data_IF_046948574138
#
_entry.id   IF_046948574138
#
_cell.length_a   1.000
_cell.length_b   1.000
_cell.length_c   1.000
_cell.angle_alpha   90.00
_cell.angle_beta   90.00
_cell.angle_gamma   90.00
#
_symmetry.space_group_name_H-M   'P 1'
#
loop_
_entity.id
_entity.type
_entity.pdbx_description
1 polymer ?
#
# COMPACT_ATOMS: atom_id res chain seq x y z
N UNK A 1 23.17 -25.44 5.17
CA UNK A 1 21.66 -25.96 5.05
C UNK A 1 20.56 -24.76 4.83
N UNK A 2 21.54 -23.91 4.34
CA UNK A 2 20.98 -22.25 4.76
C UNK A 2 20.16 -21.66 3.43
N UNK A 3 19.84 -22.01 1.94
CA UNK A 3 19.67 -22.04 1.14
C UNK A 3 18.63 -22.62 -0.03
N UNK A 4 18.23 -23.23 0.85
CA UNK A 4 17.46 -24.48 -0.12
C UNK A 4 15.80 -23.70 -0.40
N UNK A 5 15.55 -22.35 0.13
CA UNK A 5 14.51 -21.50 0.11
C UNK A 5 14.36 -20.18 0.12
N UNK A 6 14.69 -19.45 -0.91
CA UNK A 6 14.83 -17.63 -0.99
C UNK A 6 13.79 -17.41 -0.04
N UNK A 7 12.76 -17.46 -0.26
CA UNK A 7 11.38 -17.35 0.38
C UNK A 7 11.73 -17.07 1.85
N UNK A 8 11.98 -18.41 1.94
CA UNK A 8 11.82 -18.10 4.08
C UNK A 8 13.35 -17.46 4.49
N UNK A 9 14.32 -17.16 3.92
CA UNK A 9 15.37 -16.15 3.79
C UNK A 9 14.67 -14.82 3.99
N UNK A 10 14.13 -14.54 2.77
CA UNK A 10 13.76 -13.15 2.50
C UNK A 10 12.61 -12.88 3.64
N UNK A 11 11.55 -13.62 3.82
CA UNK A 11 10.51 -13.70 5.09
C UNK A 11 11.19 -13.48 6.62
N UNK A 12 12.29 -14.52 6.64
CA UNK A 12 13.38 -14.13 7.85
C UNK A 12 13.89 -12.24 8.19
N UNK A 13 14.19 -12.27 6.91
CA UNK A 13 14.97 -10.73 6.70
C UNK A 13 14.18 -8.96 6.78
N UNK A 14 12.69 -9.87 6.41
CA UNK A 14 11.83 -8.90 6.29
C UNK A 14 10.60 -8.57 7.36
N UNK A 15 11.08 -9.88 8.74
CA UNK A 15 10.51 -10.18 9.94
C UNK A 15 10.37 -8.69 10.48
N UNK A 16 11.69 -8.11 11.04
CA UNK A 16 11.55 -6.49 11.62
C UNK A 16 10.81 -5.47 11.25
N UNK A 17 11.32 -5.43 9.74
CA UNK A 17 10.57 -4.29 8.99
C UNK A 17 9.08 -4.33 8.85
N UNK A 18 8.13 -5.64 8.77
CA UNK A 18 7.21 -5.77 9.24
C UNK A 18 6.54 -5.53 10.25
N UNK A 19 7.41 -5.98 11.44
CA UNK A 19 6.94 -6.06 12.86
C UNK A 19 6.29 -4.37 13.38
N UNK A 20 7.44 -3.61 12.93
CA UNK A 20 7.58 -2.09 13.23
C UNK A 20 6.14 -1.48 11.95
N UNK A 21 6.21 -2.00 11.26
CA UNK A 21 5.39 -1.17 9.71
C UNK A 21 3.89 -1.74 10.56
N UNK A 22 3.70 -3.15 10.56
CA UNK A 22 2.37 -3.76 11.29
C UNK A 22 1.87 -3.27 12.49
N UNK A 23 3.20 -3.05 13.51
CA UNK A 23 2.34 -2.28 14.78
C UNK A 23 2.28 -0.69 14.85
N UNK A 24 3.09 -0.09 14.11
CA UNK A 24 2.54 1.30 13.73
C UNK A 24 1.34 1.70 12.95
N UNK A 25 0.96 0.89 11.94
CA UNK A 25 -0.34 0.93 11.24
C UNK A 25 -1.21 0.80 11.94
N UNK A 26 -0.96 -0.36 12.55
CA UNK A 26 -2.21 -1.33 13.52
C UNK A 26 -2.54 -0.29 14.72
N UNK A 27 -1.02 -0.07 15.20
CA UNK A 27 -1.70 0.66 16.44
C UNK A 27 -2.38 1.97 16.68
N UNK A 28 -2.03 3.01 15.06
CA UNK A 28 -2.55 4.19 14.99
C UNK A 28 -3.88 3.95 14.75
N UNK A 29 -3.97 2.95 14.19
CA UNK A 29 -5.43 2.67 13.45
C UNK A 29 -6.52 2.18 14.80
N UNK A 30 -5.92 1.42 15.74
CA UNK A 30 -6.33 1.30 16.78
C UNK A 30 -6.91 2.51 17.95
N UNK A 31 -6.10 2.95 18.15
CA UNK A 31 -5.63 4.34 18.89
C UNK A 31 -6.62 5.54 18.54
N UNK A 32 -6.69 5.38 16.64
CA UNK A 32 -8.23 6.47 16.36
C UNK A 32 -9.66 5.72 16.56
N UNK A 33 -9.51 4.76 16.74
CA UNK A 33 -10.85 3.58 16.86
C UNK A 33 -11.46 3.74 18.30
N UNK A 34 -10.49 3.99 19.31
CA UNK A 34 -10.15 4.14 20.61
C UNK A 34 -11.03 5.44 20.85
N UNK A 35 -10.29 6.12 20.45
CA UNK A 35 -10.50 8.30 20.92
C UNK A 35 -11.55 8.03 19.85
N UNK A 36 -12.28 7.65 18.97
CA UNK A 36 -13.26 8.06 18.29
C UNK A 36 -14.69 8.55 18.60
N UNK A 37 -14.93 8.32 20.13
CA UNK A 37 -16.22 8.85 21.17
C UNK A 37 -15.69 9.93 21.25
N UNK A 38 -14.49 10.11 21.89
CA UNK A 38 -14.22 11.61 22.23
C UNK A 38 -14.04 12.32 21.31
N UNK A 39 -13.12 12.20 20.03
CA UNK A 39 -13.35 12.90 18.70
C UNK A 39 -14.80 13.40 18.48
N UNK A 40 -15.28 12.64 18.53
CA UNK A 40 -17.11 12.86 17.66
C UNK A 40 -17.84 14.04 18.41
N UNK A 41 -17.26 13.81 19.82
CA UNK A 41 -18.25 14.64 21.05
C UNK A 41 -17.28 16.21 21.14
N UNK A 42 -16.40 16.20 20.42
CA UNK A 42 -15.37 17.52 20.47
C UNK A 42 -15.23 18.34 19.68
N UNK A 43 -15.36 17.95 18.06
CA UNK A 43 -15.39 18.15 17.15
C UNK A 43 -16.74 17.74 16.23
N UNK A 44 -17.40 18.54 15.81
CA UNK A 44 -18.33 18.54 14.65
C UNK A 44 -17.97 18.19 13.67
N UNK A 45 -17.25 17.28 13.41
CA UNK A 45 -16.39 16.92 11.86
C UNK A 45 -17.62 17.32 10.98
N UNK A 46 -18.72 16.86 10.69
CA UNK A 46 -19.65 17.25 9.60
C UNK A 46 -20.18 18.97 9.44
N UNK A 47 -19.80 19.67 10.61
CA UNK A 47 -20.18 21.05 10.59
C UNK A 47 -18.87 21.54 9.86
N UNK A 48 -17.66 21.21 9.72
CA UNK A 48 -16.32 21.53 9.36
C UNK A 48 -16.44 21.12 7.94
N UNK A 49 -16.49 19.56 7.58
CA UNK A 49 -16.56 19.26 6.27
C UNK A 49 -17.94 20.05 5.29
N UNK A 50 -18.97 20.59 5.97
CA UNK A 50 -19.95 21.44 5.50
C UNK A 50 -19.32 22.42 4.93
N UNK A 51 -18.61 22.98 5.68
CA UNK A 51 -17.94 24.76 5.79
C UNK A 51 -16.65 24.11 4.61
N UNK A 52 -15.85 23.31 4.49
CA UNK A 52 -14.98 23.11 3.39
C UNK A 52 -15.67 22.94 2.23
N UNK A 53 -16.81 22.97 1.90
CA UNK A 53 -17.74 22.34 1.28
C UNK A 53 -17.23 21.35 0.01
N UNK A 54 -16.45 21.92 -1.59
CA UNK A 54 -16.10 20.85 -2.10
C UNK A 54 -14.45 20.43 -2.22
N UNK A 55 -14.19 21.22 -0.85
CA UNK A 55 -12.63 21.08 -0.42
C UNK A 55 -12.45 20.00 0.46
N UNK A 56 -14.05 19.59 0.82
CA UNK A 56 -13.90 17.88 1.83
C UNK A 56 -13.35 16.90 1.32
N UNK A 57 -14.02 17.15 -0.05
CA UNK A 57 -13.50 16.16 -1.49
C UNK A 57 -11.76 15.45 -1.42
N UNK A 58 -11.20 16.54 -1.20
CA UNK A 58 -9.90 16.12 -0.99
C UNK A 58 -9.46 15.60 -0.11
N UNK A 59 -10.14 15.10 1.29
CA UNK A 59 -9.62 14.45 2.36
C UNK A 59 -10.55 13.14 2.37
N UNK A 60 -10.94 12.53 0.96
CA UNK A 60 -12.06 11.36 0.51
C UNK A 60 -13.15 11.63 1.51
N UNK A 61 -13.41 12.79 1.83
CA UNK A 61 -14.75 12.79 2.76
C UNK A 61 -15.97 12.68 1.83
N UNK A 62 -16.65 11.86 1.46
CA UNK A 62 -17.86 11.70 0.86
C UNK A 62 -19.25 12.47 2.20
N UNK A 63 -19.68 13.82 1.84
CA UNK A 63 -20.29 14.59 2.76
C UNK A 63 -21.95 13.22 3.92
N UNK A 64 -21.04 13.59 5.01
CA UNK A 64 -22.46 13.13 5.63
C UNK A 64 -22.25 11.50 6.44
N UNK A 65 -20.81 11.38 6.64
CA UNK A 65 -20.25 10.39 7.43
C UNK A 65 -18.90 10.03 8.16
N UNK A 66 -18.40 11.34 8.51
CA UNK A 66 -17.51 11.43 9.31
C UNK A 66 -18.20 11.10 10.77
N UNK A 67 -19.58 11.27 11.31
CA UNK A 67 -19.92 10.76 12.52
C UNK A 67 -20.04 9.87 12.73
N UNK A 68 -19.63 8.46 11.71
CA UNK A 68 -19.18 6.91 12.12
C UNK A 68 -17.98 6.60 12.22
N UNK A 69 -17.74 6.16 13.06
CA UNK A 69 -16.37 5.46 13.13
C UNK A 69 -15.53 4.69 11.51
N UNK A 70 -15.95 4.18 10.89
CA UNK A 70 -16.28 3.92 9.65
C UNK A 70 -15.73 4.91 8.56
N UNK A 71 -16.37 6.49 8.53
CA UNK A 71 -16.06 7.34 8.03
C UNK A 71 -14.90 8.46 8.24
N UNK A 72 -14.83 8.37 9.81
CA UNK A 72 -13.68 9.03 10.64
C UNK A 72 -12.24 7.98 9.93
N UNK A 73 -11.95 6.96 10.10
CA UNK A 73 -11.04 6.07 10.04
C UNK A 73 -11.24 6.09 8.19
N UNK A 74 -12.06 6.16 7.43
CA UNK A 74 -12.00 6.76 6.12
C UNK A 74 -10.59 7.56 5.65
N UNK A 75 -11.43 9.11 6.29
CA UNK A 75 -10.65 10.51 6.01
C UNK A 75 -9.33 10.47 6.66
N UNK A 76 -9.13 9.41 8.17
CA UNK A 76 -8.15 10.04 8.73
C UNK A 76 -6.87 9.47 8.21
N UNK A 77 -7.12 7.92 8.27
CA UNK A 77 -6.28 6.77 7.73
C UNK A 77 -6.31 5.73 6.41
N UNK A 78 -7.44 6.13 5.76
CA UNK A 78 -7.52 5.25 4.41
C UNK A 78 -7.09 6.22 3.74
N UNK A 79 -7.49 7.45 2.92
CA UNK A 79 -7.12 8.08 2.32
C UNK A 79 -5.92 8.68 2.02
N UNK A 80 -5.10 9.09 3.23
CA UNK A 80 -3.56 8.72 2.66
C UNK A 80 -2.61 8.58 3.53
N UNK A 81 -2.64 8.17 4.43
CA UNK A 81 -1.94 7.90 5.53
C UNK A 81 -1.36 5.96 5.73
N UNK A 82 -1.95 5.47 5.37
CA UNK A 82 -2.46 3.59 5.22
C UNK A 82 -1.33 3.56 4.21
N UNK A 83 -2.58 4.14 2.67
CA UNK A 83 -1.87 3.85 1.99
C UNK A 83 0.28 4.60 1.28
N UNK A 84 0.11 5.49 2.25
CA UNK A 84 1.55 6.12 2.44
C UNK A 84 2.71 4.99 2.69
N UNK A 85 2.50 4.79 3.97
CA UNK A 85 2.80 3.91 4.95
C UNK A 85 3.33 2.24 3.97
N UNK A 86 1.92 1.82 3.45
CA UNK A 86 2.24 0.51 2.92
C UNK A 86 3.25 0.42 1.12
N UNK A 87 2.82 1.85 0.49
CA UNK A 87 3.29 1.58 -0.75
C UNK A 87 5.25 1.99 -0.07
N UNK A 88 5.72 3.38 0.69
CA UNK A 88 6.82 3.25 1.69
C UNK A 88 7.45 1.66 1.73
N UNK A 89 7.02 0.86 2.44
CA UNK A 89 7.39 -0.14 2.84
C UNK A 89 7.63 -1.05 1.90
N UNK A 90 6.67 -1.21 0.62
CA UNK A 90 6.55 -2.26 -0.68
C UNK A 90 7.29 -1.79 -1.42
N UNK A 91 7.94 -0.48 -1.80
CA UNK A 91 8.84 0.02 -2.64
C UNK A 91 9.81 0.32 -2.07
N UNK A 92 10.28 -0.06 -0.36
CA UNK A 92 11.59 0.23 0.34
C UNK A 92 11.86 -1.19 -0.15
N UNK A 93 11.18 -1.72 0.62
CA UNK A 93 11.17 -4.04 0.13
C UNK A 93 12.00 -4.23 -0.68
N UNK A 94 10.69 -4.11 -1.80
CA UNK A 94 11.29 -4.18 -3.59
C UNK A 94 12.18 -3.91 -3.87
N UNK A 95 12.69 -2.79 -4.16
CA UNK A 95 13.62 -2.38 -4.58
C UNK A 95 14.96 -2.57 -3.82
N UNK A 96 15.01 -3.08 -2.83
CA UNK A 96 16.15 -3.74 -2.05
C UNK A 96 16.40 -4.85 -2.95
N UNK A 97 15.70 -5.84 -3.58
CA UNK A 97 15.99 -6.90 -4.18
C UNK A 97 16.96 -7.25 -5.04
N UNK A 98 17.49 -6.28 -6.08
CA UNK A 98 18.09 -5.85 -7.17
C UNK A 98 19.23 -4.92 -7.00
N UNK A 99 18.98 -3.65 -7.07
CA UNK A 99 19.87 -2.61 -6.38
C UNK A 99 20.65 -2.86 -5.60
N UNK A 100 19.38 -3.06 -4.05
CA UNK A 100 20.64 -3.41 -2.85
C UNK A 100 21.34 -4.39 -2.61
N UNK A 101 21.20 -5.45 -3.13
CA UNK A 101 22.27 -6.53 -3.05
C UNK A 101 23.21 -6.16 -4.02
N UNK A 102 22.90 -5.41 -5.14
CA UNK A 102 24.53 -5.47 -5.89
C UNK A 102 25.25 -4.37 -5.16
N UNK A 103 24.99 -3.47 -4.13
CA UNK A 103 25.50 -2.04 -3.70
C UNK A 103 26.32 -3.29 -2.09
N UNK A 104 25.74 -3.90 -2.11
CA UNK A 104 26.44 -5.00 -0.93
C UNK A 104 27.39 -6.13 -1.60
N UNK A 105 27.59 -5.95 -2.80
CA UNK A 105 28.25 -7.58 -3.00
C UNK A 105 27.90 -8.76 -3.23
N UNK A 106 26.25 -8.97 -2.72
CA UNK A 106 25.53 -10.12 -2.35
C UNK A 106 25.59 -10.92 -3.52
N UNK A 107 25.23 -10.09 -4.66
CA UNK A 107 24.41 -10.52 -5.84
C UNK A 107 24.89 -11.58 -6.65
N UNK A 108 26.74 -12.28 -6.20
CA UNK A 108 27.44 -13.13 -6.58
C UNK A 108 27.48 -14.32 -6.18
N UNK A 109 27.16 -13.91 -4.77
CA UNK A 109 26.52 -15.53 -3.58
C UNK A 109 25.65 -16.56 -4.17
N UNK A 110 24.75 -15.29 -4.14
CA UNK A 110 23.01 -15.81 -4.29
C UNK A 110 22.58 -16.30 -6.16
N UNK A 111 23.63 -16.27 -7.44
CA UNK A 111 23.51 -16.19 -8.47
C UNK A 111 24.53 -17.53 -8.50
N UNK A 112 25.40 -17.84 -7.60
CA UNK A 112 26.44 -19.32 -7.65
C UNK A 112 25.73 -20.21 -7.25
N UNK A 113 24.74 -20.25 -7.15
CA UNK A 113 23.54 -21.69 -6.71
C UNK A 113 23.12 -21.68 -8.39
N UNK A 114 22.55 -22.93 -8.53
CA UNK A 114 22.08 -23.28 -9.61
C UNK A 114 20.06 -22.83 -9.65
N UNK A 115 20.17 -21.57 -9.17
CA UNK A 115 18.53 -21.48 -8.72
C UNK A 115 18.32 -19.81 -10.46
N UNK A 116 17.04 -20.10 -10.90
CA UNK A 116 16.99 -19.32 -12.04
C UNK A 116 16.93 -17.78 -11.80
N UNK A 117 17.01 -16.88 -12.13
CA UNK A 117 16.60 -15.01 -11.43
C UNK A 117 15.76 -14.94 -11.39
N UNK A 118 14.71 -15.64 -12.17
CA UNK A 118 12.91 -15.66 -12.19
C UNK A 118 12.51 -16.02 -11.33
N UNK A 119 13.10 -17.26 -10.63
CA UNK A 119 12.48 -17.68 -9.65
C UNK A 119 13.30 -16.69 -8.13
N UNK A 120 14.39 -16.59 -8.20
CA UNK A 120 13.91 -15.82 -6.66
C UNK A 120 13.85 -14.35 -6.41
N UNK A 121 13.20 -13.89 -8.04
CA UNK A 121 12.79 -12.59 -8.08
C UNK A 121 10.95 -12.81 -7.40
N UNK A 122 10.67 -13.59 -7.92
CA UNK A 122 9.20 -14.03 -7.57
C UNK A 122 9.37 -14.49 -5.97
N UNK A 123 10.17 -15.55 -5.08
CA UNK A 123 9.99 -15.87 -4.22
C UNK A 123 10.34 -14.67 -3.11
N UNK A 124 11.53 -13.64 -3.80
CA UNK A 124 11.24 -12.20 -3.18
C UNK A 124 9.89 -11.23 -2.73
N UNK A 125 9.37 -11.31 -4.26
CA UNK A 125 8.01 -10.82 -4.04
C UNK A 125 6.69 -11.15 -3.16
N UNK A 126 7.01 -12.88 -3.27
CA UNK A 126 5.69 -13.41 -2.51
C UNK A 126 6.30 -12.99 -1.16
N UNK A 127 7.40 -13.03 -0.63
CA UNK A 127 7.48 -12.84 0.65
C UNK A 127 7.41 -11.33 1.03
N UNK A 128 7.33 -10.25 0.12
CA UNK A 128 6.69 -9.15 0.34
C UNK A 128 5.21 -8.97 0.55
N UNK A 129 4.80 -9.90 -0.54
CA UNK A 129 2.89 -9.71 -0.78
C UNK A 129 2.51 -10.76 0.68
N UNK A 130 3.68 -11.31 1.57
CA UNK A 130 2.95 -12.05 2.76
C UNK A 130 3.31 -10.83 4.21
N UNK A 131 4.36 -10.37 3.82
CA UNK A 131 4.69 -9.12 4.88
C UNK A 131 3.40 -8.03 4.59
N UNK A 132 2.93 -7.88 3.20
CA UNK A 132 1.94 -6.45 3.49
C UNK A 132 0.92 -7.48 4.03
N UNK A 133 0.08 -8.35 3.78
CA UNK A 133 -0.82 -8.99 4.19
C UNK A 133 -0.65 -9.21 5.92
N UNK A 134 0.23 -9.54 6.33
CA UNK A 134 0.84 -9.66 7.60
C UNK A 134 0.27 -8.52 8.16
N UNK A 135 0.55 -6.99 7.93
CA UNK A 135 0.33 -5.00 8.43
C UNK A 135 -1.20 -5.67 8.63
N UNK A 136 -1.30 -5.33 6.69
CA UNK A 136 -3.11 -5.60 7.14
C UNK A 136 -4.06 -6.70 8.17
N UNK A 137 -3.20 -7.89 8.06
CA UNK A 137 -4.24 -8.67 9.38
C UNK A 137 -3.85 -7.66 10.70
N UNK A 138 -2.69 -7.05 11.20
CA UNK A 138 -2.54 -6.71 12.33
C UNK A 138 -3.44 -5.34 12.24
N UNK A 139 -3.87 -4.38 11.41
CA UNK A 139 -4.30 -3.30 11.11
C UNK A 139 -6.29 -3.62 11.60
N UNK A 140 -5.92 -4.84 10.73
CA UNK A 140 -7.27 -5.09 11.06
C UNK A 140 -8.06 -5.78 12.50
N UNK A 141 -7.03 -6.22 13.53
CA UNK A 141 -7.28 -7.10 14.91
C UNK A 141 -7.10 -5.72 15.29
N UNK A 142 -6.30 -4.92 15.12
CA UNK A 142 -6.87 -3.66 16.52
C UNK A 142 -7.24 -2.43 16.10
N UNK A 143 -7.62 -2.39 14.76
CA UNK A 143 -9.09 -1.48 14.27
C UNK A 143 -10.70 -2.18 15.11
N UNK A 144 -10.51 -3.60 14.99
CA UNK A 144 -11.72 -4.44 15.42
C UNK A 144 -11.27 -4.13 17.17
N UNK A 145 -10.18 -4.32 17.74
CA UNK A 145 -10.07 -4.25 19.11
C UNK A 145 -10.62 -2.68 19.83
N UNK A 146 -10.12 -2.03 18.75
CA UNK A 146 -10.49 -0.69 19.73
C UNK A 146 -11.51 -0.22 19.01
N UNK A 147 -12.33 -0.62 18.27
CA UNK A 147 -14.01 -0.64 17.66
C UNK A 147 -15.05 -1.01 19.07
N UNK A 148 -13.79 -2.67 19.52
CA UNK A 148 -15.00 -3.36 20.81
C UNK A 148 -14.64 -2.68 21.86
N UNK A 149 -13.43 -2.08 21.95
CA UNK A 149 -13.21 -0.84 23.51
C UNK A 149 -13.97 0.34 23.41
N UNK A 150 -14.52 0.90 22.22
CA UNK A 150 -15.00 2.11 22.16
C UNK A 150 -16.48 1.94 22.00
N UNK A 151 -16.67 0.89 22.11
CA UNK A 151 -18.42 0.62 22.07
C UNK A 151 -18.67 1.05 20.52
N UNK A 152 -17.81 1.00 19.35
CA UNK A 152 -18.12 1.62 18.16
C UNK A 152 -18.46 0.38 17.23
N UNK A 153 -19.32 0.60 16.38
CA UNK A 153 -19.60 -0.26 14.74
C UNK A 153 -18.67 -0.37 14.17
N UNK A 154 -17.75 -1.52 14.00
CA UNK A 154 -16.98 -1.24 12.72
C UNK A 154 -17.39 -2.77 12.10
N UNK A 155 -17.60 -2.89 10.68
CA UNK A 155 -18.11 -3.77 9.69
C UNK A 155 -16.82 -4.46 9.49
N UNK A 156 -16.11 -5.48 9.78
CA UNK A 156 -15.20 -6.43 9.90
C UNK A 156 -14.52 -6.58 8.76
N UNK A 157 -15.94 -7.30 7.79
CA UNK A 157 -16.08 -7.63 6.15
C UNK A 157 -15.47 -6.45 5.32
N UNK A 158 -16.55 -5.30 5.66
CA UNK A 158 -16.08 -3.92 4.87
C UNK A 158 -14.61 -3.50 5.39
N UNK A 159 -14.32 -4.02 6.70
CA UNK A 159 -12.78 -3.51 6.83
C UNK A 159 -11.84 -4.47 6.23
N UNK A 160 -11.87 -5.48 5.92
CA UNK A 160 -11.12 -6.41 5.16
C UNK A 160 -10.80 -6.31 4.02
N UNK A 161 -12.14 -6.01 3.20
CA UNK A 161 -12.41 -5.52 1.85
C UNK A 161 -11.45 -4.12 1.66
N UNK A 162 -11.51 -3.23 2.26
CA UNK A 162 -10.48 -1.82 1.91
C UNK A 162 -9.16 -2.58 2.13
N UNK A 163 -8.35 -3.33 3.64
CA UNK A 163 -7.32 -3.90 3.89
C UNK A 163 -6.86 -4.85 2.46
N UNK A 164 -7.71 -5.53 1.67
CA UNK A 164 -6.89 -6.40 0.47
C UNK A 164 -7.13 -5.29 -0.19
N UNK A 165 -7.57 -3.95 -0.91
CA UNK A 165 -7.44 -2.90 -2.14
C UNK A 165 -6.06 -1.91 -1.41
N UNK A 166 -5.76 -2.29 -0.08
CA UNK A 166 -4.94 -1.52 0.14
C UNK A 166 -3.40 -2.00 0.07
N UNK A 167 -3.83 -3.82 0.18
CA UNK A 167 -2.34 -4.60 0.12
C UNK A 167 -2.05 -4.10 -1.30
N UNK A 168 -3.32 -4.61 -2.71
CA UNK A 168 -3.01 -4.51 -3.42
C UNK A 168 -2.44 -2.70 -4.25
N UNK A 169 -2.84 -2.02 -3.66
CA UNK A 169 -1.97 -0.66 -3.98
C UNK A 169 -0.51 -0.90 -3.79
N UNK A 170 -0.36 -1.59 -2.28
CA UNK A 170 1.01 -1.53 -2.17
C UNK A 170 1.98 -2.00 -2.90
N UNK A 171 1.15 -3.58 -3.38
CA UNK A 171 2.06 -4.18 -4.46
C UNK A 171 2.43 -3.45 -5.63
N UNK A 172 1.20 -2.63 -6.76
CA UNK A 172 1.18 -2.26 -7.38
C UNK A 172 2.53 -1.09 -7.47
N UNK A 173 3.26 -0.41 -6.33
CA UNK A 173 3.97 0.71 -6.36
C UNK A 173 5.09 -0.16 -6.07
N UNK A 174 5.00 -1.51 -4.58
CA UNK A 174 6.17 -2.16 -4.50
C UNK A 174 6.50 -2.43 -6.25
N UNK A 175 5.90 -2.95 -7.30
CA UNK A 175 6.28 -3.80 -8.41
C UNK A 175 6.81 -2.55 -9.35
N UNK A 176 5.99 -1.56 -8.93
CA UNK A 176 6.94 -0.13 -9.83
C UNK A 176 8.36 -0.29 -9.47
N UNK A 177 8.34 -0.02 -8.18
CA UNK A 177 9.83 0.40 -7.60
C UNK A 177 10.77 -0.77 -7.62
N UNK A 178 11.06 -2.34 -7.97
CA UNK A 178 11.22 -3.15 -8.47
C UNK A 178 11.76 -3.26 -9.72
N UNK A 179 10.59 -2.72 -11.02
CA UNK A 179 11.14 -2.69 -12.07
C UNK A 179 11.93 -1.51 -12.23
N UNK A 180 11.88 -0.17 -11.48
CA UNK A 180 12.41 1.28 -11.57
C UNK A 180 14.17 0.16 -11.44
N UNK A 181 14.20 -0.32 -10.11
CA UNK A 181 15.43 -0.64 -9.27
C UNK A 181 16.10 -1.67 -10.34
N UNK A 182 15.20 -2.43 -11.30
CA UNK A 182 15.97 -3.26 -12.04
C UNK A 182 16.50 -3.07 -13.49
N UNK A 183 15.56 -2.23 -13.60
CA UNK A 183 16.48 -1.28 -15.03
C UNK A 183 17.63 -0.78 -14.19
N UNK A 184 17.33 0.58 -13.51
CA UNK A 184 18.55 1.90 -12.89
C UNK A 184 19.61 1.41 -12.22
N UNK A 185 19.62 0.42 -11.53
CA UNK A 185 20.47 -0.38 -9.97
C UNK A 185 20.45 0.56 -9.23
N UNK A 186 19.44 2.02 -9.42
CA UNK A 186 19.31 2.69 -8.23
C UNK A 186 18.25 2.41 -7.41
N UNK A 187 18.44 2.43 -6.17
CA UNK A 187 17.28 1.82 -5.02
C UNK A 187 17.01 2.70 -4.44
N UNK A 188 17.71 4.04 -4.50
CA UNK A 188 17.10 5.83 -4.13
C UNK A 188 16.32 6.24 -5.18
N UNK A 189 16.60 6.33 -6.50
CA UNK A 189 15.49 6.44 -7.41
C UNK A 189 14.40 5.72 -7.72
N UNK A 190 14.25 4.59 -7.85
CA UNK A 190 13.52 3.77 -7.37
C UNK A 190 12.25 4.25 -6.04
N UNK A 191 12.71 4.37 -5.21
CA UNK A 191 11.90 4.67 -4.01
C UNK A 191 11.41 5.71 -4.57
N UNK A 192 12.48 6.85 -4.85
CA UNK A 192 12.00 8.17 -5.01
C UNK A 192 10.97 8.48 -6.33
N UNK A 193 10.92 7.98 -7.17
CA UNK A 193 9.67 7.71 -8.75
C UNK A 193 8.45 7.30 -7.98
N UNK A 194 8.61 6.38 -7.27
CA UNK A 194 7.19 5.24 -6.62
C UNK A 194 6.59 6.65 -5.55
N UNK A 195 7.36 6.77 -4.60
CA UNK A 195 6.88 8.39 -4.13
C UNK A 195 6.15 9.37 -5.11
N UNK A 196 7.06 9.91 -5.59
CA UNK A 196 6.72 10.98 -6.14
C UNK A 196 5.11 10.69 -7.56
N UNK A 197 5.06 9.22 -7.65
CA UNK A 197 4.00 9.15 -8.47
C UNK A 197 2.92 8.71 -7.63
N UNK A 198 3.04 8.32 -6.32
CA UNK A 198 2.35 8.10 -5.39
C UNK A 198 1.59 9.23 -4.70
N UNK A 199 2.00 10.58 -5.17
CA UNK A 199 1.84 12.17 -4.48
C UNK A 199 0.93 12.20 -5.59
N UNK A 200 1.53 12.46 -6.94
CA UNK A 200 0.67 12.15 -8.22
C UNK A 200 -0.48 12.34 -8.35
N UNK A 201 -0.92 10.57 -8.27
CA UNK A 201 -1.70 10.12 -8.53
C UNK A 201 -3.03 10.33 -7.68
N UNK A 202 -2.49 10.19 -6.21
CA UNK A 202 -3.21 10.83 -4.80
C UNK A 202 -3.76 12.14 -5.26
N UNK A 203 -2.68 13.10 -5.75
CA UNK A 203 -3.63 14.46 -6.50
C UNK A 203 -4.48 14.55 -7.50
N UNK A 204 -4.02 13.73 -8.30
CA UNK A 204 -5.09 13.43 -9.34
C UNK A 204 -6.21 12.82 -9.47
N UNK A 205 -6.78 11.96 -8.66
CA UNK A 205 -7.67 11.48 -7.78
C UNK A 205 -8.65 12.23 -7.36
N UNK A 206 -7.59 13.58 -6.20
CA UNK A 206 -8.46 14.07 -5.61
C UNK A 206 -8.90 15.42 -5.64
N UNK A 207 -7.96 15.59 -6.74
CA UNK A 207 -8.43 17.13 -7.24
C UNK A 207 -9.39 16.83 -8.30
N UNK A 208 -9.97 15.40 -9.33
CA UNK A 208 -10.60 15.48 -10.27
C UNK A 208 -11.84 15.55 -9.55
N UNK A 209 -12.26 15.02 -8.09
CA UNK A 209 -13.25 15.78 -7.43
C UNK A 209 -13.67 16.86 -7.57
N UNK A 210 -12.99 17.89 -7.99
CA UNK A 210 -13.44 19.50 -7.90
C UNK A 210 -12.81 19.67 -9.03
N UNK A 211 -12.22 19.76 -10.05
CA UNK A 211 -11.33 20.17 -11.29
C UNK A 211 -12.09 19.02 -12.23
N UNK A 212 -13.23 19.29 -13.27
CA UNK A 212 -13.50 18.83 -14.18
C UNK A 212 -13.04 18.51 -15.28
N UNK A 213 -11.89 19.27 -15.37
CA UNK A 213 -10.55 19.28 -16.84
C UNK A 213 -9.80 18.05 -16.22
N UNK A 214 -9.55 17.52 -14.76
CA UNK A 214 -8.82 15.98 -14.48
C UNK A 214 -9.63 14.87 -14.57
N UNK A 215 -10.97 15.31 -14.60
CA UNK A 215 -11.60 13.54 -14.82
C UNK A 215 -11.16 13.04 -16.02
N UNK A 216 -10.33 13.47 -17.17
CA UNK A 216 -9.79 12.71 -18.04
C UNK A 216 -8.94 11.88 -17.44
N UNK A 217 -8.18 12.44 -16.56
CA UNK A 217 -6.59 11.52 -16.20
C UNK A 217 -6.63 10.83 -14.85
N UNK A 218 -8.11 10.90 -14.37
CA UNK A 218 -8.33 10.08 -13.22
C UNK A 218 -8.13 8.48 -13.56
N UNK A 219 -8.48 8.12 -14.41
CA UNK A 219 -8.48 6.55 -14.85
C UNK A 219 -6.68 5.85 -14.69
N UNK A 220 -6.17 7.01 -14.99
CA UNK A 220 -4.62 6.49 -14.95
C UNK A 220 -4.33 6.43 -13.49
N UNK A 221 -4.70 7.26 -11.92
CA UNK A 221 -4.63 7.30 -10.69
C UNK A 221 -4.69 5.74 -10.32
N UNK A 222 -4.18 5.39 -9.47
CA UNK A 222 -4.18 3.83 -8.89
C UNK A 222 -5.47 4.42 -7.83
N UNK A 223 -5.55 5.21 -7.40
CA UNK A 223 -6.05 5.44 -5.93
C UNK A 223 -7.77 5.59 -6.30
N UNK A 224 -7.93 5.75 -7.89
CA UNK A 224 -9.33 5.85 -8.09
C UNK A 224 -9.61 4.20 -7.90
N UNK A 225 -9.08 3.61 -8.06
CA UNK A 225 -9.52 2.13 -8.25
C UNK A 225 -9.36 1.27 -6.68
N UNK A 226 -8.56 1.75 -5.70
CA UNK A 226 -8.51 1.58 -4.39
C UNK A 226 -9.66 1.67 -3.65
N UNK A 227 -10.19 3.28 -3.58
CA UNK A 227 -10.58 3.88 -2.73
C UNK A 227 -12.71 4.01 -3.75
N UNK A 228 -12.56 3.79 -5.12
CA UNK A 228 -13.63 4.40 -6.23
C UNK A 228 -14.73 3.35 -5.84
N UNK A 229 -14.74 2.18 -5.54
CA UNK A 229 -15.92 1.86 -4.89
C UNK A 229 -16.27 2.01 -3.47
N UNK A 230 -15.67 2.71 -2.36
CA UNK A 230 -15.89 2.47 -0.94
C UNK A 230 -15.82 1.49 -0.29
N UNK A 231 -14.31 0.76 -0.26
CA UNK A 231 -14.95 -0.16 -0.02
C UNK A 231 -14.81 -0.69 1.65
N UNK A 232 -14.74 0.51 2.23
CA UNK A 232 -14.81 0.29 3.62
C UNK A 232 -16.86 0.35 3.97
N UNK A 233 -17.44 0.64 2.96
CA UNK A 233 -18.87 0.98 2.89
C UNK A 233 -19.50 -0.36 2.08
N UNK A 234 -18.39 -0.03 0.78
CA UNK A 234 -19.77 -1.29 -0.42
C UNK A 234 -19.21 -3.01 -0.51
N UNK A 235 -17.83 -3.04 0.02
CA UNK A 235 -16.83 -4.01 0.06
C UNK A 235 -16.21 -3.65 -1.15
N UNK A 236 -15.56 -5.12 -1.65
CA UNK A 236 -14.17 -5.61 -2.74
C UNK A 236 -15.24 -4.75 -4.12
N UNK A 237 -15.17 -4.09 -4.91
CA UNK A 237 -15.18 -4.00 -6.02
C UNK A 237 -14.52 -5.06 -7.11
N UNK A 238 -14.97 -6.26 -7.35
CA UNK A 238 -14.15 -6.84 -8.81
C UNK A 238 -13.43 -6.34 -9.97
N UNK A 239 -14.37 -5.12 -10.33
CA UNK A 239 -13.66 -4.56 -11.42
C UNK A 239 -12.23 -3.98 -11.30
N UNK A 240 -12.27 -2.94 -9.59
CA UNK A 240 -11.41 -2.46 -9.33
C UNK A 240 -10.09 -3.34 -9.10
N UNK A 241 -10.30 -4.86 -8.29
CA UNK A 241 -8.90 -5.56 -8.16
C UNK A 241 -8.99 -6.03 -9.27
N UNK A 242 -9.52 -6.35 -10.40
CA UNK A 242 -8.88 -6.92 -11.72
C UNK A 242 -7.79 -5.85 -12.25
N UNK A 243 -7.94 -4.37 -12.43
CA UNK A 243 -7.30 -3.29 -12.58
C UNK A 243 -5.87 -3.31 -11.74
N UNK A 244 -5.88 -3.34 -10.19
CA UNK A 244 -4.60 -3.19 -9.52
C UNK A 244 -3.89 -4.78 -9.94
N UNK A 245 -4.83 -6.05 -9.70
CA UNK A 245 -3.68 -7.33 -10.02
C UNK A 245 -3.14 -7.09 -11.64
N UNK A 246 -4.16 -6.38 -12.40
CA UNK A 246 -3.44 -6.27 -14.16
C UNK A 246 -2.42 -5.45 -13.92
N UNK A 247 -2.14 -4.56 -13.22
CA UNK A 247 -1.57 -3.49 -13.31
C UNK A 247 0.15 -3.78 -12.62
N UNK A 248 -0.29 -4.73 -11.48
CA UNK A 248 0.95 -5.58 -10.36
C UNK A 248 1.59 -6.61 -11.63
N UNK A 249 0.42 -7.36 -12.44
CA UNK A 249 1.26 -8.63 -13.36
C UNK A 249 1.89 -7.88 -13.95
N UNK A 250 1.58 -6.51 -14.79
CA UNK A 250 2.38 -6.10 -16.18
C UNK A 250 4.02 -5.69 -15.59
N UNK A 251 3.76 -4.89 -14.21
CA UNK A 251 5.50 -4.27 -13.76
C UNK A 251 5.82 -5.52 -13.39
N UNK A 252 5.29 -6.02 -12.70
CA UNK A 252 6.18 -7.37 -12.50
C UNK A 252 6.68 -8.25 -13.73
N UNK A 253 6.27 -8.55 -14.70
CA UNK A 253 6.86 -9.38 -16.07
C UNK A 253 7.58 -7.98 -16.16
N UNK A 254 8.12 -6.41 -16.57
CA UNK A 254 8.45 -5.50 -16.67
C UNK A 254 9.99 -5.99 -15.86
N UNK A 255 9.51 -6.08 -14.41
CA UNK A 255 10.24 -6.23 -13.78
C UNK A 255 11.69 -7.42 -13.98
N UNK A 256 10.67 -8.48 -14.22
CA UNK A 256 11.73 -9.80 -14.52
C UNK A 256 12.00 -9.65 -15.90
N UNK A 257 11.85 -9.27 -17.10
CA UNK A 257 12.60 -8.90 -18.59
C UNK A 257 13.47 -8.00 -18.31
N UNK A 258 13.63 -6.89 -17.25
CA UNK A 258 14.77 -5.64 -17.02
C UNK A 258 15.54 -6.48 -15.81
N UNK A 259 15.32 -7.52 -15.17
CA UNK A 259 16.61 -7.89 -14.43
C UNK A 259 16.88 -8.83 -15.60
N UNK A 260 16.54 -9.72 -16.27
CA UNK A 260 17.42 -10.60 -17.53
C UNK A 260 17.88 -9.57 -18.20
N UNK A 261 18.16 -8.79 -18.77
CA UNK A 261 18.06 -8.12 -19.79
C UNK A 261 19.65 -7.46 -19.63
N UNK A 262 19.31 -6.93 -18.18
CA UNK A 262 21.06 -6.51 -17.39
C UNK A 262 21.95 -7.27 -17.44
N UNK A 263 22.73 -6.58 -18.03
CA UNK A 263 24.28 -7.86 -17.75
C UNK A 263 24.68 -6.63 -16.41
N UNK A 264 25.05 -7.72 -15.15
CA UNK A 264 25.38 -7.50 -14.05
C UNK A 264 26.95 -7.34 -14.53
N UNK A 265 27.40 -5.59 -14.46
CA UNK A 265 28.57 -5.35 -14.64
C UNK A 265 29.56 -6.06 -13.49
N UNK A 266 30.21 -6.57 -13.76
CA UNK A 266 31.46 -7.64 -12.99
C UNK A 266 32.52 -7.17 -12.42
#
# INVERSE_FOLDING_TARGET
MLLRNVFTKTVRDLRWPTFWVALGMGGMTGYFAVLFPTYSKIIDLNSILDKMGPAAKLLGASVGDASSLTGFLHIELFSMILPALIIAFAAGMASGFTAGEESRGTIDVLLSYPVSRRRVVLEKVAAVVLACVVAAAVVWVMAIAGAAASGSELPGDKLAAALVMLVLLGLDFGALALAISAYSGNRAAAIGVAVALMVVMYLIDALAAIVDSLNALRPLSLFRYYMGNDPLRNGIGLADVAVLLGVAAVLLVVSLVAFERRDLAA
#
